data_IF_507233113637
#
_entry.id   IF_507233113637
#
_cell.length_a   1.000
_cell.length_b   1.000
_cell.length_c   1.000
_cell.angle_alpha   90.00
_cell.angle_beta   90.00
_cell.angle_gamma   90.00
#
_symmetry.space_group_name_H-M   'P 1'
#
loop_
_entity.id
_entity.type
_entity.pdbx_description
1 polymer ?
#
# COMPACT_ATOMS: atom_id res chain seq x y z
N UNK A 1 10.98 -3.77 1.81
CA UNK A 1 11.25 -2.29 1.69
C UNK A 1 12.89 -2.05 1.81
N UNK A 2 13.12 -1.36 2.34
CA UNK A 2 14.51 -0.61 1.86
C UNK A 2 15.93 -1.68 1.89
N UNK A 3 15.94 -2.91 2.52
CA UNK A 3 16.75 -4.23 2.06
C UNK A 3 17.03 -5.34 0.96
N UNK A 4 16.14 -4.61 -0.05
CA UNK A 4 15.85 -5.13 -1.00
C UNK A 4 16.14 -3.99 -2.41
N UNK A 5 15.87 -2.59 -1.91
CA UNK A 5 16.00 -1.82 -3.00
C UNK A 5 17.40 -1.79 -3.37
N UNK A 6 17.66 -1.68 -5.07
CA UNK A 6 18.81 -1.73 -6.04
C UNK A 6 19.74 -0.39 -5.68
N UNK A 7 20.66 -0.43 -5.67
CA UNK A 7 21.93 0.29 -5.86
C UNK A 7 21.43 1.71 -6.41
N UNK A 8 21.17 3.19 -6.55
CA UNK A 8 21.28 3.81 -7.17
C UNK A 8 19.22 4.07 -7.40
N UNK A 9 18.84 3.03 -7.33
CA UNK A 9 17.20 3.36 -7.23
C UNK A 9 16.60 4.96 -6.28
N UNK A 10 16.15 5.67 -7.56
CA UNK A 10 15.80 7.34 -7.48
C UNK A 10 14.32 7.34 -7.53
N UNK A 11 13.51 6.43 -8.11
CA UNK A 11 12.18 6.59 -8.20
C UNK A 11 11.25 5.06 -7.91
N UNK A 12 10.21 4.63 -7.80
CA UNK A 12 9.38 3.79 -7.50
C UNK A 12 7.88 4.03 -8.38
N UNK A 13 7.88 3.53 -9.88
CA UNK A 13 6.24 3.82 -10.38
C UNK A 13 5.65 2.70 -10.47
N UNK A 14 4.44 3.15 -10.15
CA UNK A 14 3.21 2.02 -9.79
C UNK A 14 3.29 0.70 -10.81
N UNK A 15 3.14 0.62 -12.02
CA UNK A 15 3.93 -0.25 -13.04
C UNK A 15 4.83 -1.13 -12.90
N UNK A 16 5.68 -1.14 -12.09
CA UNK A 16 7.38 -2.17 -11.57
C UNK A 16 6.47 -2.40 -10.56
N UNK A 17 5.63 -2.39 -9.27
CA UNK A 17 4.85 -3.21 -8.55
C UNK A 17 4.25 -4.49 -8.90
N UNK A 18 3.65 -4.09 -10.25
CA UNK A 18 2.90 -5.15 -11.48
C UNK A 18 4.12 -6.10 -11.94
N UNK A 19 5.03 -5.70 -12.67
CA UNK A 19 6.01 -6.88 -13.36
C UNK A 19 6.83 -6.97 -11.84
N UNK A 20 7.25 -6.90 -10.63
CA UNK A 20 7.41 -7.43 -9.78
C UNK A 20 6.65 -8.52 -9.33
N UNK A 21 5.64 -8.30 -9.29
CA UNK A 21 4.22 -9.46 -8.70
C UNK A 21 4.46 -10.39 -9.44
N UNK A 22 4.58 -10.18 -11.03
CA UNK A 22 4.61 -11.18 -12.25
C UNK A 22 5.43 -11.71 -11.99
N UNK A 23 6.49 -11.46 -11.88
CA UNK A 23 7.89 -12.21 -11.39
C UNK A 23 8.17 -12.81 -10.12
N UNK A 24 7.60 -12.27 -9.06
CA UNK A 24 7.25 -13.04 -7.63
C UNK A 24 6.70 -14.87 -8.51
N UNK A 25 5.22 -13.99 -8.75
CA UNK A 25 4.59 -15.12 -9.07
C UNK A 25 5.04 -16.37 -9.77
N UNK A 26 5.37 -16.34 -11.39
CA UNK A 26 6.15 -17.00 -11.93
C UNK A 26 7.19 -17.71 -11.32
N UNK A 27 8.01 -16.88 -10.25
CA UNK A 27 9.24 -18.06 -9.68
C UNK A 27 8.55 -18.99 -8.46
N UNK A 28 7.20 -18.45 -7.59
CA UNK A 28 6.67 -19.05 -6.64
C UNK A 28 5.88 -20.39 -7.18
N UNK A 29 5.11 -19.87 -8.25
CA UNK A 29 3.68 -20.32 -8.61
C UNK A 29 3.57 -20.21 -10.11
N UNK A 30 4.81 -20.91 -10.59
CA UNK A 30 4.70 -20.51 -12.62
C UNK A 30 3.70 -21.45 -13.05
N UNK A 31 2.79 -22.58 -12.79
CA UNK A 31 1.76 -22.85 -13.20
C UNK A 31 0.49 -23.10 -12.59
N UNK A 32 0.25 -22.34 -11.41
CA UNK A 32 -1.26 -22.45 -10.60
C UNK A 32 -1.74 -21.16 -10.20
N UNK A 33 -2.75 -20.43 -10.22
CA UNK A 33 -3.10 -19.54 -10.01
C UNK A 33 -3.51 -19.85 -8.35
N UNK A 34 -3.19 -18.47 -7.29
CA UNK A 34 -2.80 -18.26 -6.36
C UNK A 34 -4.24 -17.43 -5.82
N UNK A 35 -4.14 -17.87 -4.25
CA UNK A 35 -4.53 -16.59 -3.92
C UNK A 35 -4.31 -14.92 -3.40
N UNK A 36 -4.40 -14.14 -3.70
CA UNK A 36 -3.37 -13.16 -3.29
C UNK A 36 -4.28 -12.11 -2.21
N UNK A 37 -3.60 -11.37 -1.37
CA UNK A 37 -3.82 -10.53 -0.38
C UNK A 37 -3.02 -9.49 -0.69
N UNK A 38 -3.53 -8.38 -0.89
CA UNK A 38 -3.06 -6.77 -0.34
C UNK A 38 -3.81 -5.71 0.33
N UNK A 39 -2.78 -5.48 0.91
CA UNK A 39 -2.66 -4.18 2.21
C UNK A 39 -2.94 -3.02 1.25
N UNK A 40 -3.64 -1.36 1.14
CA UNK A 40 -3.22 -0.48 1.29
C UNK A 40 -2.67 -0.11 -0.31
N UNK A 41 -1.25 0.26 -0.09
CA UNK A 41 -1.11 0.15 -1.83
C UNK A 41 -0.37 -0.84 -2.27
N UNK A 42 -0.15 -1.99 -1.78
CA UNK A 42 -0.34 -3.49 -1.85
C UNK A 42 -1.73 -4.04 -2.35
N UNK A 43 -3.07 -3.39 -1.83
CA UNK A 43 -4.16 -3.75 -2.28
C UNK A 43 -4.53 -3.25 -3.64
N UNK A 44 -3.90 -1.61 -3.60
CA UNK A 44 -4.09 -1.62 -5.30
C UNK A 44 -3.20 -2.10 -6.38
N UNK A 45 -1.77 -2.33 -5.91
CA UNK A 45 -1.28 -3.44 -6.62
C UNK A 45 -1.98 -4.85 -7.58
N UNK A 46 -2.59 -5.40 -6.60
CA UNK A 46 -3.43 -6.98 -6.70
C UNK A 46 -4.39 -6.58 -7.19
N UNK A 47 -5.13 -5.58 -7.03
CA UNK A 47 -6.58 -5.37 -7.88
C UNK A 47 -6.20 -4.87 -8.92
N UNK A 48 -4.91 -4.20 -9.62
CA UNK A 48 -4.86 -4.15 -10.97
C UNK A 48 -3.97 -5.38 -11.58
N UNK A 49 -3.08 -6.02 -10.92
CA UNK A 49 -2.23 -7.14 -11.15
C UNK A 49 -3.47 -8.25 -11.51
N UNK A 50 -4.69 -8.48 -10.82
CA UNK A 50 -5.94 -9.16 -10.93
C UNK A 50 -6.54 -9.10 -12.17
N UNK A 51 -6.59 -7.82 -12.83
CA UNK A 51 -7.09 -7.35 -13.90
C UNK A 51 -6.40 -7.38 -14.87
N UNK A 52 -5.09 -7.41 -15.08
CA UNK A 52 -4.05 -7.51 -15.95
C UNK A 52 -3.81 -9.13 -16.49
N UNK A 53 -4.13 -9.80 -14.99
CA UNK A 53 -3.25 -11.27 -15.35
C UNK A 53 -4.36 -12.29 -14.73
N UNK A 54 -5.87 -12.32 -14.98
CA UNK A 54 -7.03 -12.90 -14.41
C UNK A 54 -6.75 -14.18 -13.87
N UNK A 55 -5.73 -14.55 -15.21
CA UNK A 55 -6.38 -16.38 -15.40
C UNK A 55 -4.96 -16.40 -14.17
N UNK A 56 -4.38 -15.55 -13.65
CA UNK A 56 -3.04 -15.78 -12.43
C UNK A 56 -3.70 -16.07 -10.76
N UNK A 57 -4.79 -15.28 -10.92
CA UNK A 57 -5.50 -14.93 -9.73
C UNK A 57 -7.30 -16.26 -9.51
N UNK A 58 -6.78 -16.82 -8.15
CA UNK A 58 -7.72 -17.66 -7.96
C UNK A 58 -9.05 -16.94 -6.63
N UNK A 59 -8.12 -16.25 -5.98
CA UNK A 59 -9.57 -15.29 -4.82
C UNK A 59 -8.24 -14.13 -5.03
N UNK A 60 -9.31 -13.32 -4.61
CA UNK A 60 -8.54 -11.91 -4.34
C UNK A 60 -8.85 -11.04 -2.94
N UNK A 61 -8.07 -10.33 -2.43
CA UNK A 61 -8.40 -9.82 -1.21
C UNK A 61 -7.96 -8.74 -1.14
N UNK A 62 -8.57 -7.52 -1.41
CA UNK A 62 -8.44 -6.38 -0.93
C UNK A 62 -8.44 -5.76 0.39
N UNK A 63 -7.09 -5.52 0.92
CA UNK A 63 -7.46 -4.89 2.65
C UNK A 63 -7.53 -3.21 2.73
N UNK A 64 -7.98 -2.54 2.25
CA UNK A 64 -7.94 -0.55 2.75
C UNK A 64 -7.07 -0.25 1.48
N UNK A 65 -7.39 -0.87 0.01
CA UNK A 65 -7.04 -0.55 -1.30
C UNK A 65 -7.75 0.15 -1.72
N UNK A 66 -7.97 1.33 -1.64
CA UNK A 66 -9.34 2.25 -1.86
C UNK A 66 -8.75 3.01 -3.65
N UNK A 67 -7.24 3.02 -4.16
CA UNK A 67 -7.15 3.34 -4.94
C UNK A 67 -6.57 5.17 -4.94
N UNK A 68 -6.56 6.04 -5.67
CA UNK A 68 -6.58 7.14 -5.55
C UNK A 68 -7.36 8.04 -5.99
N UNK A 69 -8.25 9.94 -5.59
CA UNK A 69 -8.81 10.64 -6.05
C UNK A 69 -8.68 10.50 -8.20
N UNK A 70 -9.97 10.59 -8.32
CA UNK A 70 -9.52 11.41 -9.98
C UNK A 70 -8.63 12.36 -10.22
N UNK A 71 -7.91 12.44 -11.46
CA UNK A 71 -7.23 13.57 -12.03
C UNK A 71 -7.58 14.07 -12.88
N UNK A 72 -7.32 15.39 -13.39
CA UNK A 72 -7.59 16.08 -14.46
C UNK A 72 -6.01 16.23 -15.47
N UNK A 73 -6.43 16.00 -16.65
CA UNK A 73 -5.21 16.41 -17.41
C UNK A 73 -4.66 18.09 -16.99
N UNK A 74 -4.90 18.81 -16.63
CA UNK A 74 -4.63 20.01 -16.34
C UNK A 74 -3.83 19.83 -15.24
N UNK A 75 -4.11 18.67 -14.41
CA UNK A 75 -2.83 18.68 -13.19
C UNK A 75 -1.69 18.25 -13.53
N UNK A 76 -1.23 17.87 -14.74
CA UNK A 76 0.38 16.86 -15.79
C UNK A 76 1.51 17.56 -15.69
N UNK A 77 1.08 19.71 -16.02
CA UNK A 77 2.69 19.93 -16.10
C UNK A 77 2.80 20.10 -14.76
N UNK A 78 1.81 20.39 -13.80
CA UNK A 78 2.08 20.71 -12.36
C UNK A 78 2.64 19.55 -11.21
N UNK A 79 2.14 18.09 -11.47
CA UNK A 79 2.88 17.53 -11.70
C UNK A 79 4.08 16.60 -11.86
N UNK A 80 4.14 16.84 -13.26
CA UNK A 80 5.72 16.41 -13.53
C UNK A 80 6.17 17.80 -12.92
N UNK A 81 6.42 18.92 -12.91
CA UNK A 81 7.36 20.05 -12.23
C UNK A 81 7.55 19.50 -10.59
N UNK A 82 6.72 19.04 -10.11
CA UNK A 82 6.57 18.75 -8.77
C UNK A 82 7.56 17.70 -8.91
N UNK A 83 7.35 16.40 -9.39
CA UNK A 83 8.61 14.99 -9.51
C UNK A 83 9.64 15.80 -10.30
N UNK A 84 10.37 16.32 -11.10
CA UNK A 84 11.28 16.63 -10.87
C UNK A 84 12.14 17.33 -10.00
N UNK A 85 11.25 18.28 -9.31
CA UNK A 85 11.91 18.76 -8.23
C UNK A 85 11.75 17.96 -6.66
N UNK A 86 11.57 16.93 -6.54
CA UNK A 86 11.37 16.24 -5.25
C UNK A 86 12.88 15.04 -6.31
N UNK A 87 12.58 14.75 -7.41
CA UNK A 87 13.94 13.65 -7.91
C UNK A 87 14.87 14.94 -7.37
N UNK A 88 15.29 16.56 -7.99
CA UNK A 88 16.48 16.80 -7.63
C UNK A 88 16.36 16.82 -6.00
N UNK A 89 15.71 16.85 -5.07
CA UNK A 89 15.68 16.87 -3.54
C UNK A 89 16.56 15.72 -3.17
N UNK A 90 16.31 14.75 -3.90
CA UNK A 90 16.45 13.31 -3.55
C UNK A 90 18.09 13.70 -4.03
N UNK A 91 18.17 13.76 -4.94
CA UNK A 91 19.86 13.54 -5.68
C UNK A 91 20.55 14.70 -4.09
N UNK A 92 20.14 15.60 -3.93
CA UNK A 92 20.66 16.38 -2.40
C UNK A 92 20.83 15.87 -1.39
N UNK A 93 20.33 14.97 -1.26
CA UNK A 93 20.03 14.26 0.17
C UNK A 93 19.26 14.94 1.14
N UNK A 94 17.99 15.75 0.58
CA UNK A 94 17.20 16.53 1.30
C UNK A 94 16.30 15.79 1.10
N UNK A 95 15.93 14.45 1.13
CA UNK A 95 14.67 13.69 1.50
C UNK A 95 15.29 12.33 1.87
N UNK A 96 15.13 12.20 3.52
CA UNK A 96 15.48 10.86 4.00
C UNK A 96 14.51 10.66 4.57
N UNK A 97 14.68 9.76 5.65
CA UNK A 97 13.77 8.92 6.54
C UNK A 97 13.81 9.29 8.37
N UNK A 98 13.21 9.42 8.54
CA UNK A 98 13.35 10.00 10.09
C UNK A 98 14.07 9.37 10.64
N UNK A 99 14.97 9.63 11.69
CA UNK A 99 15.87 8.83 12.36
C UNK A 99 15.57 9.00 14.16
N UNK A 100 15.58 7.86 14.99
CA UNK A 100 15.13 7.76 16.19
C UNK A 100 16.16 7.74 16.72
N UNK A 101 16.39 7.89 18.13
CA UNK A 101 17.85 7.73 19.53
C UNK A 101 17.53 6.45 19.67
N UNK A 102 16.27 5.13 19.46
CA UNK A 102 16.42 4.23 19.79
C UNK A 102 15.07 3.56 19.48
N UNK A 103 14.98 1.94 19.16
CA UNK A 103 13.52 1.06 18.68
C UNK A 103 12.44 1.87 19.23
N UNK A 104 12.48 2.14 20.47
CA UNK A 104 11.66 2.65 21.35
C UNK A 104 10.80 3.80 20.99
N UNK A 105 11.65 4.83 20.63
CA UNK A 105 11.59 6.35 19.40
C UNK A 105 10.32 5.45 18.25
N UNK A 106 11.02 4.76 17.61
CA UNK A 106 9.96 4.48 16.75
C UNK A 106 8.70 3.48 16.87
N UNK A 107 9.02 2.91 18.01
CA UNK A 107 7.57 2.57 18.72
C UNK A 107 6.36 3.62 19.17
N UNK A 108 7.00 4.43 20.00
CA UNK A 108 5.95 5.63 20.41
C UNK A 108 5.68 6.39 19.00
N UNK A 109 6.15 6.36 17.85
CA UNK A 109 6.07 7.18 16.14
C UNK A 109 4.89 5.92 16.03
N UNK A 110 4.59 4.79 16.08
CA UNK A 110 3.58 3.97 15.15
C UNK A 110 2.43 3.97 15.93
N UNK A 111 2.89 3.91 17.61
CA UNK A 111 1.29 4.53 18.49
C UNK A 111 0.95 6.26 18.56
N UNK A 112 1.51 6.72 18.40
CA UNK A 112 1.07 8.03 18.12
C UNK A 112 0.68 8.08 16.77
N UNK A 113 0.51 7.59 15.54
CA UNK A 113 -0.02 6.93 14.43
C UNK A 113 -1.44 6.08 14.01
N UNK A 114 -1.42 4.85 15.24
CA UNK A 114 -2.33 4.31 15.70
C UNK A 114 -2.44 3.79 17.32
N UNK A 115 -3.59 4.78 17.43
CA UNK A 115 -4.03 4.78 18.85
C UNK A 115 -3.97 3.18 19.42
N UNK A 116 -4.77 2.39 18.44
CA UNK A 116 -4.95 0.77 18.80
C UNK A 116 -4.10 -0.08 18.75
N UNK A 117 -2.82 0.57 18.78
CA UNK A 117 -1.51 0.03 18.97
C UNK A 117 -1.16 -0.12 20.27
N UNK A 118 -0.69 -1.32 20.83
CA UNK A 118 -0.66 -1.40 21.91
C UNK A 118 0.91 -2.00 22.27
N UNK A 119 1.46 -1.41 23.47
CA UNK A 119 3.13 -0.87 23.57
C UNK A 119 3.86 -2.23 23.40
N UNK A 120 3.26 -3.62 23.44
CA UNK A 120 4.40 -4.66 23.04
C UNK A 120 4.32 -5.23 21.60
N UNK A 121 3.11 -4.87 21.20
CA UNK A 121 3.15 -4.97 19.56
C UNK A 121 4.07 -3.80 18.56
N UNK A 122 3.59 -2.56 19.52
CA UNK A 122 4.53 -1.92 18.79
C UNK A 122 6.01 -1.69 18.98
N UNK A 123 6.66 -1.90 19.90
CA UNK A 123 7.69 -2.60 19.91
C UNK A 123 8.63 -3.60 19.41
N UNK A 124 7.36 -4.69 19.07
CA UNK A 124 7.64 -5.81 18.02
C UNK A 124 7.66 -5.33 16.75
N UNK A 125 6.92 -4.22 16.42
CA UNK A 125 7.05 -4.29 15.10
C UNK A 125 7.82 -3.04 14.87
N UNK A 126 8.35 -2.07 16.01
CA UNK A 126 9.86 -0.88 15.65
C UNK A 126 10.93 -1.63 15.53
N UNK A 127 11.13 -3.00 15.75
CA UNK A 127 12.45 -3.83 15.90
C UNK A 127 12.12 -4.30 14.45
N UNK A 128 11.09 -4.90 13.80
CA UNK A 128 11.13 -5.65 12.29
C UNK A 128 11.17 -4.55 11.47
N UNK A 129 10.38 -3.10 11.43
CA UNK A 129 10.55 -2.03 10.80
C UNK A 129 11.72 -1.26 10.70
N UNK A 130 12.40 -1.25 11.59
CA UNK A 130 13.51 -0.22 11.97
C UNK A 130 14.77 -1.18 12.06
N UNK A 131 15.92 -0.49 11.80
CA UNK A 131 17.12 -0.95 12.16
C UNK A 131 17.86 0.16 12.78
N UNK A 132 18.70 -0.15 13.50
CA UNK A 132 19.84 0.95 13.94
C UNK A 132 21.44 1.34 12.34
N UNK A 133 21.21 2.50 12.00
CA UNK A 133 22.06 2.98 11.03
C UNK A 133 23.02 3.91 11.78
N UNK A 134 24.67 3.81 11.04
CA UNK A 134 25.67 4.67 11.38
C UNK A 134 25.05 5.94 10.70
N UNK A 135 24.99 7.01 11.14
CA UNK A 135 25.10 8.16 10.70
C UNK A 135 26.30 9.15 10.44
N UNK A 136 26.15 10.57 9.48
CA UNK A 136 27.32 10.61 8.80
C UNK A 136 28.19 11.31 10.08
N UNK A 137 27.95 11.61 11.13
CA UNK A 137 28.73 12.33 12.27
C UNK A 137 28.82 10.81 13.46
N UNK A 138 29.02 9.87 13.11
CA UNK A 138 29.12 8.66 13.48
C UNK A 138 28.33 8.20 14.83
N UNK A 139 27.29 8.73 15.04
CA UNK A 139 26.41 8.70 15.81
C UNK A 139 25.10 7.32 14.98
N UNK A 140 24.61 6.42 16.30
CA UNK A 140 24.26 5.18 15.52
C UNK A 140 22.73 5.71 16.04
N UNK A 141 21.89 6.02 15.00
CA UNK A 141 20.52 5.73 15.34
C UNK A 141 19.18 5.33 14.21
N UNK A 142 18.40 4.64 14.59
CA UNK A 142 17.16 4.03 14.55
C UNK A 142 16.26 4.68 13.03
N UNK A 143 16.50 3.98 12.42
CA UNK A 143 15.59 4.46 11.00
C UNK A 143 14.70 3.04 10.37
N UNK A 144 13.24 3.91 9.92
CA UNK A 144 12.43 2.69 9.03
C UNK A 144 12.90 2.16 8.17
N UNK A 145 12.95 0.99 7.91
CA UNK A 145 13.82 -0.41 6.30
C UNK A 145 12.80 0.35 5.23
N UNK A 146 12.85 1.40 5.41
CA UNK A 146 12.30 1.83 3.58
C UNK A 146 13.39 2.83 2.66
N UNK A 147 13.29 3.36 1.72
CA UNK A 147 13.60 4.08 0.89
C UNK A 147 13.17 5.70 0.75
N UNK A 148 13.60 6.45 0.99
CA UNK A 148 13.77 7.83 0.80
C UNK A 148 12.87 8.26 -1.00
N UNK A 149 13.34 7.41 -1.81
CA UNK A 149 12.23 7.54 -2.66
C UNK A 149 10.97 7.23 -2.77
N UNK A 150 10.47 6.15 -2.57
CA UNK A 150 9.14 6.44 -2.04
C UNK A 150 8.77 7.61 -1.88
N UNK A 151 9.04 8.74 -1.10
CA UNK A 151 8.35 9.95 -0.71
C UNK A 151 8.32 10.61 -2.14
N UNK A 152 8.83 10.54 -3.38
CA UNK A 152 8.71 11.29 -4.30
C UNK A 152 7.18 10.69 -5.02
N UNK A 153 6.87 11.89 -5.56
CA UNK A 153 5.20 11.78 -6.17
C UNK A 153 5.26 11.09 -7.60
N UNK A 154 4.21 10.68 -7.31
CA UNK A 154 4.26 9.64 -8.83
C UNK A 154 4.18 10.72 -10.10
N UNK A 155 4.73 10.89 -11.02
CA UNK A 155 4.75 11.69 -12.35
C UNK A 155 3.68 11.37 -13.37
N UNK A 156 2.72 10.19 -13.15
CA UNK A 156 1.84 9.72 -14.15
C UNK A 156 0.60 10.25 -13.05
N UNK A 157 -0.52 11.04 -13.40
CA UNK A 157 -1.94 11.16 -13.46
C UNK A 157 -2.70 9.59 -13.57
N UNK A 158 -3.55 9.56 -12.42
CA UNK A 158 -4.32 8.25 -11.56
C UNK A 158 -6.02 8.42 -12.81
N UNK A 159 -5.30 7.84 -13.89
CA UNK A 159 -6.45 7.38 -15.20
C UNK A 159 -7.95 6.68 -14.15
N UNK A 160 -8.97 7.18 -13.70
CA UNK A 160 -9.89 6.31 -13.47
C UNK A 160 -10.76 5.49 -14.04
N UNK A 161 -10.69 6.27 -15.35
CA UNK A 161 -11.67 4.97 -16.58
C UNK A 161 -9.87 4.05 -16.81
N UNK A 162 -9.04 4.08 -16.61
CA UNK A 162 -8.33 2.87 -17.60
C UNK A 162 -8.29 1.72 -15.89
N UNK A 163 -8.51 2.66 -14.68
CA UNK A 163 -8.37 1.77 -13.62
C UNK A 163 -10.03 0.65 -13.83
N UNK A 164 -10.61 1.52 -14.09
CA UNK A 164 -12.42 0.72 -14.26
C UNK A 164 -12.55 -0.32 -15.56
N UNK A 165 -11.37 0.18 -16.61
CA UNK A 165 -11.58 -0.93 -17.93
C UNK A 165 -10.59 -2.34 -17.14
N UNK A 166 -9.68 -2.09 -16.22
CA UNK A 166 -8.58 -3.74 -15.47
C UNK A 166 -9.83 -4.11 -14.58
N UNK A 167 -10.36 -2.91 -13.94
CA UNK A 167 -11.35 -3.94 -12.88
C UNK A 167 -12.15 -4.91 -13.52
N UNK A 168 -13.01 -4.38 -14.59
CA UNK A 168 -13.73 -5.31 -15.49
C UNK A 168 -13.16 -6.88 -15.84
N UNK A 169 -12.20 -6.85 -16.07
CA UNK A 169 -11.50 -7.96 -16.51
C UNK A 169 -10.76 -8.88 -15.48
N UNK A 170 -11.51 -8.24 -14.24
CA UNK A 170 -11.14 -9.54 -12.56
C UNK A 170 -12.05 -10.41 -13.06
N UNK A 171 -11.60 -11.69 -13.37
CA UNK A 171 -12.55 -13.17 -12.78
C UNK A 171 -12.89 -13.80 -11.81
N UNK A 172 -11.48 -13.11 -10.74
CA UNK A 172 -11.55 -13.99 -9.58
C UNK A 172 -12.72 -13.40 -8.90
N UNK A 173 -13.36 -14.64 -7.59
CA UNK A 173 -13.63 -13.83 -6.71
C UNK A 173 -13.22 -12.63 -5.94
N UNK A 174 -13.77 -11.74 -5.59
CA UNK A 174 -13.25 -10.30 -4.51
C UNK A 174 -13.40 -10.75 -3.49
N UNK A 175 -12.26 -10.19 -2.76
CA UNK A 175 -13.06 -9.43 -1.31
C UNK A 175 -12.72 -8.32 -0.97
N UNK A 176 -13.16 -7.17 -1.34
CA UNK A 176 -12.87 -5.67 -0.25
C UNK A 176 -13.12 -5.45 1.09
N UNK A 177 -12.08 -5.19 1.65
CA UNK A 177 -12.21 -5.30 3.22
C UNK A 177 -11.66 -3.43 3.72
N UNK A 178 -12.76 -3.39 4.30
CA UNK A 178 -12.94 -1.94 5.03
C UNK A 178 -12.94 -1.93 6.19
N UNK A 179 -12.01 -0.54 6.75
CA UNK A 179 -12.30 -1.07 8.33
C UNK A 179 -13.38 0.09 8.77
N UNK A 180 -13.88 0.37 10.06
CA UNK A 180 -15.31 1.07 10.74
C UNK A 180 -14.37 2.23 10.54
N UNK A 181 -13.33 3.03 10.75
CA UNK A 181 -12.82 4.07 10.68
C UNK A 181 -12.74 4.58 8.92
N UNK A 182 -13.18 5.70 8.53
CA UNK A 182 -13.63 6.75 7.10
C UNK A 182 -11.85 6.85 7.15
N UNK A 183 -10.99 6.08 6.36
CA UNK A 183 -9.41 6.42 6.25
C UNK A 183 -9.51 7.39 4.86
N UNK A 184 -10.27 7.23 4.20
CA UNK A 184 -10.84 8.00 3.01
C UNK A 184 -10.74 9.30 3.32
N UNK A 185 -11.61 9.34 4.03
CA UNK A 185 -12.19 10.71 4.53
C UNK A 185 -11.30 11.46 5.22
N UNK A 186 -10.27 10.97 6.04
CA UNK A 186 -9.21 11.29 7.06
C UNK A 186 -8.39 11.62 5.36
N UNK A 187 -7.82 11.14 4.49
CA UNK A 187 -6.96 11.47 3.98
C UNK A 187 -7.34 12.87 2.55
N UNK A 188 -8.44 12.11 2.35
CA UNK A 188 -9.37 13.46 1.17
C UNK A 188 -10.21 14.33 1.36
N UNK A 189 -10.66 14.27 2.39
CA UNK A 189 -11.80 15.71 2.94
C UNK A 189 -12.30 15.81 2.06
N UNK A 190 -13.37 14.88 1.34
CA UNK A 190 -14.28 14.78 0.73
C UNK A 190 -13.77 15.06 -0.78
N UNK A 191 -12.47 14.99 -1.15
CA UNK A 191 -12.25 15.18 -2.65
C UNK A 191 -12.68 13.58 -3.20
N UNK A 192 -12.25 12.58 -2.04
CA UNK A 192 -12.55 11.27 -2.54
C UNK A 192 -13.27 10.28 -1.18
N UNK A 193 -14.34 9.48 -1.86
CA UNK A 193 -14.92 9.00 -0.61
C UNK A 193 -15.20 7.77 -0.63
N UNK A 194 -15.93 6.80 0.21
CA UNK A 194 -16.08 5.51 0.40
C UNK A 194 -17.18 5.56 -0.56
N UNK A 195 -18.23 6.24 -0.73
CA UNK A 195 -19.27 5.78 -1.59
C UNK A 195 -18.32 6.03 -2.92
N UNK A 196 -17.46 6.91 -3.69
CA UNK A 196 -17.45 6.92 -5.06
C UNK A 196 -16.40 5.40 -5.01
N UNK A 197 -15.79 5.22 -4.12
CA UNK A 197 -15.40 3.54 -3.99
C UNK A 197 -15.91 2.38 -4.16
N UNK A 198 -16.90 2.62 -3.53
CA UNK A 198 -17.78 1.35 -3.65
C UNK A 198 -18.41 1.55 -5.45
N UNK A 199 -18.24 3.03 -6.13
CA UNK A 199 -19.13 2.87 -7.11
C UNK A 199 -17.98 1.94 -8.06
N UNK A 200 -16.77 2.29 -7.95
CA UNK A 200 -15.60 1.52 -8.92
C UNK A 200 -15.65 0.66 -8.32
N UNK A 201 -15.87 -0.52 -7.22
CA UNK A 201 -16.06 -1.32 -7.21
C UNK A 201 -16.84 -2.39 -7.81
N UNK A 202 -17.86 -1.83 -8.17
CA UNK A 202 -19.21 -2.38 -8.94
C UNK A 202 -18.59 -2.99 -10.53
N UNK A 203 -17.64 -1.89 -10.84
CA UNK A 203 -16.84 -2.39 -11.93
C UNK A 203 -16.09 -3.61 -11.87
N UNK A 204 -15.81 -4.34 -10.35
CA UNK A 204 -15.20 -6.27 -10.48
C UNK A 204 -16.61 -6.79 -9.97
N UNK A 205 -16.82 -7.63 -11.37
CA UNK A 205 -17.85 -8.31 -11.79
C UNK A 205 -18.26 -9.37 -10.36
N UNK A 206 -17.08 -10.03 -9.42
CA UNK A 206 -17.80 -10.54 -8.15
C UNK A 206 -16.99 -10.09 -7.26
N UNK A 207 -17.36 -9.08 -6.64
CA UNK A 207 -16.96 -8.68 -5.52
C UNK A 207 -18.03 -8.44 -4.48
N UNK A 208 -17.08 -8.67 -3.61
CA UNK A 208 -17.80 -8.68 -1.96
C UNK A 208 -17.18 -7.19 -0.84
N UNK A 209 -17.78 -6.85 -0.11
CA UNK A 209 -17.09 -5.89 0.65
C UNK A 209 -17.76 -6.60 2.22
N UNK A 210 -16.40 -6.28 2.83
CA UNK A 210 -16.90 -6.67 4.56
C UNK A 210 -15.87 -5.54 5.03
N UNK A 211 -16.47 -5.13 6.25
CA UNK A 211 -16.06 -4.52 7.23
C UNK A 211 -15.72 -4.48 8.40
N UNK A 212 -14.38 -4.35 8.78
CA UNK A 212 -13.81 -4.99 10.23
C UNK A 212 -14.40 -3.89 11.20
N UNK A 213 -14.45 -4.07 12.60
CA UNK A 213 -14.94 -3.76 13.22
C UNK A 213 -13.61 -2.85 14.20
N UNK A 214 -13.71 -1.67 14.95
CA UNK A 214 -13.10 -1.04 15.74
C UNK A 214 -11.24 -0.96 15.19
N UNK A 215 -11.02 -1.03 13.44
CA UNK A 215 -10.52 -1.11 12.87
C UNK A 215 -10.05 0.00 12.35
N UNK A 216 -9.13 0.86 12.36
CA UNK A 216 -8.48 2.02 10.75
C UNK A 216 -7.68 1.58 9.80
N UNK A 217 -6.88 2.33 8.87
CA UNK A 217 -6.68 1.61 8.04
C UNK A 217 -5.45 0.69 8.31
N UNK A 218 -4.71 0.38 9.68
CA UNK A 218 -4.14 -0.86 9.83
C UNK A 218 -5.02 -1.82 10.47
N UNK A 219 -6.20 -2.23 9.82
CA UNK A 219 -6.63 -3.13 10.31
C UNK A 219 -6.24 -4.52 10.86
N UNK A 220 -4.69 -5.12 10.25
CA UNK A 220 -4.44 -6.20 10.52
C UNK A 220 -3.43 -5.63 12.00
N UNK A 221 -3.05 -4.70 12.73
CA UNK A 221 -2.91 -4.36 13.74
C UNK A 221 -3.50 -3.83 15.00
N UNK A 222 -4.83 -3.52 14.59
CA UNK A 222 -5.84 -3.12 15.11
C UNK A 222 -7.33 -5.09 15.61
N UNK A 223 -7.60 -5.59 14.43
CA UNK A 223 -8.39 -6.85 14.66
C UNK A 223 -7.64 -8.00 14.26
N UNK A 224 -6.44 -8.45 14.34
CA UNK A 224 -5.93 -9.83 13.91
C UNK A 224 -7.07 -10.91 13.82
N UNK A 225 -7.02 -10.60 14.63
CA UNK A 225 -8.23 -12.48 15.16
C UNK A 225 -9.60 -12.27 13.80
N UNK A 226 -10.14 -11.14 13.80
CA UNK A 226 -11.48 -10.89 13.02
C UNK A 226 -10.86 -11.05 11.88
N UNK A 227 -9.86 -9.75 10.97
CA UNK A 227 -9.47 -10.32 9.58
C UNK A 227 -9.26 -12.01 9.12
N UNK A 228 -8.52 -12.30 10.32
CA UNK A 228 -7.99 -13.71 9.52
C UNK A 228 -8.73 -14.62 9.47
N UNK A 229 -10.22 -14.74 10.41
CA UNK A 229 -11.20 -15.08 10.43
C UNK A 229 -12.19 -15.05 9.11
N UNK A 230 -12.35 -13.62 9.00
CA UNK A 230 -12.84 -13.21 7.85
C UNK A 230 -12.08 -13.82 6.51
N UNK A 231 -11.06 -13.37 6.32
CA UNK A 231 -9.84 -13.98 5.03
C UNK A 231 -10.13 -15.92 4.77
N UNK A 232 -9.95 -16.35 6.05
CA UNK A 232 -10.27 -17.85 6.13
C UNK A 232 -11.34 -18.38 5.83
N UNK A 233 -11.84 -17.97 6.36
CA UNK A 233 -14.11 -17.76 5.63
C UNK A 233 -14.15 -17.79 4.24
N UNK A 234 -13.64 -16.45 3.65
CA UNK A 234 -13.56 -16.25 2.30
C UNK A 234 -12.82 -17.60 1.43
N UNK A 235 -11.57 -17.94 1.81
CA UNK A 235 -10.81 -18.98 1.28
C UNK A 235 -11.29 -19.95 1.36
N UNK A 236 -11.99 -20.78 2.00
CA UNK A 236 -12.74 -21.40 2.05
C UNK A 236 -13.95 -21.84 1.07
N UNK A 237 -14.47 -21.04 0.89
CA UNK A 237 -15.57 -21.23 0.03
C UNK A 237 -15.43 -20.59 -1.60
#
# INVERSE_FOLDING_TARGET
YGQTALPGTDNYWFPDYLADLDTLLDHYAPEQPVDLVGHSMGGNVVMLYAGVRPQRIRRLINLEGFGMPATRPSQAPGRLAKWMDDLKALHRGELDLKAYDDAAGVARRLMKTNPRLGQDRAEWLAREWAAPRVQPDGTTRWQILGDPAHKIINAQLYRVDEVLEIYRRITAPTLAVEATDDSLGQWWQGKYTLDEYHERLKAVPDCRIAVVQDAGHMLQHDQPEALAALIEEFLAG
#
